data_IF_356395073608
#
_entry.id   IF_356395073608
#
_cell.length_a   1.000
_cell.length_b   1.000
_cell.length_c   1.000
_cell.angle_alpha   90.00
_cell.angle_beta   90.00
_cell.angle_gamma   90.00
#
_symmetry.space_group_name_H-M   'P 1'
#
loop_
_entity.id
_entity.type
_entity.pdbx_description
1 polymer ?
#
# COMPACT_ATOMS: atom_id res chain seq x y z
N UNK A 1 1.14 -20.05 -15.85
CA UNK A 1 0.88 -21.08 -14.83
C UNK A 1 -0.12 -20.58 -14.03
N UNK A 2 -0.95 -22.09 -13.86
CA UNK A 2 -2.42 -21.15 -12.97
C UNK A 2 -1.97 -22.18 -12.03
N UNK A 3 -2.18 -21.42 -10.77
CA UNK A 3 -2.27 -21.46 -9.26
C UNK A 3 -3.23 -22.16 -8.61
N UNK A 4 -2.88 -23.19 -7.70
CA UNK A 4 -4.13 -24.14 -7.36
C UNK A 4 -4.66 -23.13 -6.14
N UNK A 5 -3.66 -22.01 -5.45
CA UNK A 5 -4.15 -21.87 -4.13
C UNK A 5 -5.06 -20.34 -4.22
N UNK A 6 -5.93 -19.92 -3.65
CA UNK A 6 -6.70 -18.69 -3.81
C UNK A 6 -6.61 -17.65 -2.67
N UNK A 7 -6.62 -16.76 -2.32
CA UNK A 7 -6.24 -15.33 -1.09
C UNK A 7 -7.60 -14.98 -0.82
N UNK A 8 -8.51 -15.25 -2.24
CA UNK A 8 -9.81 -14.64 -1.92
C UNK A 8 -10.98 -15.36 -0.65
N UNK A 9 -11.51 -14.82 0.23
CA UNK A 9 -12.85 -15.62 1.03
C UNK A 9 -13.71 -14.47 1.20
N UNK A 10 -14.71 -14.78 1.81
CA UNK A 10 -15.94 -13.59 2.19
C UNK A 10 -15.50 -12.15 2.65
N UNK A 11 -14.45 -12.10 3.38
CA UNK A 11 -13.75 -10.54 3.18
C UNK A 11 -12.74 -10.62 2.85
N UNK A 12 -11.72 -11.14 2.23
CA UNK A 12 -10.99 -10.56 1.45
C UNK A 12 -11.01 -10.75 -0.12
N UNK A 13 -10.90 -9.94 -0.59
CA UNK A 13 -12.04 -9.14 -2.17
C UNK A 13 -10.90 -8.80 -3.22
N UNK A 14 -10.59 -9.31 -4.18
CA UNK A 14 -9.84 -9.00 -4.92
C UNK A 14 -10.15 -7.33 -5.92
N UNK A 15 -11.63 -6.68 -6.03
CA UNK A 15 -11.99 -5.76 -5.92
C UNK A 15 -11.86 -5.19 -4.93
N UNK A 16 -10.94 -3.76 -4.88
CA UNK A 16 -11.25 -3.15 -3.68
C UNK A 16 -12.31 -2.43 -3.19
N UNK A 17 -12.71 -2.40 -1.84
CA UNK A 17 -13.68 -1.80 -0.76
C UNK A 17 -14.23 -0.53 -1.36
N UNK A 18 -15.19 -0.09 -2.08
CA UNK A 18 -15.88 1.34 -2.07
C UNK A 18 -15.59 2.55 -0.53
N UNK A 19 -14.97 3.81 -1.16
CA UNK A 19 -14.72 4.51 0.09
C UNK A 19 -12.93 4.55 0.35
N UNK A 20 -12.42 3.84 -0.34
CA UNK A 20 -10.98 4.18 -0.42
C UNK A 20 -10.44 4.93 -1.29
N UNK A 21 -9.36 6.20 -1.33
CA UNK A 21 -8.71 6.55 -2.18
C UNK A 21 -8.36 6.28 -3.01
N UNK A 22 -7.90 7.00 -4.15
CA UNK A 22 -7.10 6.74 -5.20
C UNK A 22 -5.83 6.12 -5.10
N UNK A 23 -4.86 6.66 -4.03
CA UNK A 23 -3.97 5.99 -3.90
C UNK A 23 -3.91 4.66 -2.86
N UNK A 24 -4.90 4.67 -2.13
CA UNK A 24 -5.09 3.20 -1.23
C UNK A 24 -5.93 2.02 -2.13
N UNK A 25 -6.35 2.57 -3.46
CA UNK A 25 -6.97 1.28 -4.74
C UNK A 25 -5.85 0.86 -5.08
N UNK A 26 -4.99 1.86 -5.72
CA UNK A 26 -3.66 1.65 -6.14
C UNK A 26 -2.41 0.16 -5.69
N UNK A 27 -2.02 1.16 -4.52
CA UNK A 27 -1.25 0.04 -3.57
C UNK A 27 -1.61 -1.33 -3.45
N UNK A 28 -3.16 -1.41 -3.18
CA UNK A 28 -3.93 -2.34 -2.64
C UNK A 28 -3.99 -3.38 -4.27
N UNK A 29 -4.04 -2.35 -5.13
CA UNK A 29 -4.12 -3.70 -6.78
C UNK A 29 -2.56 -3.62 -7.30
N UNK A 30 -1.82 -2.94 -7.13
CA UNK A 30 -0.58 -2.78 -7.69
C UNK A 30 0.14 -4.13 -7.96
N UNK A 31 0.44 -4.63 -8.90
CA UNK A 31 0.86 -6.10 -8.97
C UNK A 31 2.79 -5.52 -8.64
N UNK A 32 3.34 -6.98 -8.98
CA UNK A 32 5.09 -6.73 -8.54
C UNK A 32 5.06 -7.32 -6.97
N UNK A 33 5.98 -6.70 -6.88
CA UNK A 33 6.74 -6.16 -5.22
C UNK A 33 6.22 -5.11 -5.03
N UNK A 34 5.97 -5.15 -3.35
CA UNK A 34 5.84 -4.05 -2.62
C UNK A 34 6.89 -3.40 -2.51
N UNK A 35 8.09 -4.36 -1.81
CA UNK A 35 9.00 -3.76 -1.69
C UNK A 35 9.74 -3.02 -2.64
N UNK A 36 9.79 -3.60 -3.78
CA UNK A 36 9.99 -2.68 -5.27
C UNK A 36 9.16 -1.22 -5.12
N UNK A 37 8.51 -1.40 -4.76
CA UNK A 37 7.09 0.05 -4.70
C UNK A 37 8.05 0.92 -3.60
N UNK A 38 7.67 0.05 -2.67
CA UNK A 38 8.51 0.98 -1.07
C UNK A 38 10.07 1.67 -1.64
N UNK A 39 10.95 1.10 -2.37
CA UNK A 39 12.25 1.52 -2.64
C UNK A 39 11.93 3.17 -3.59
N UNK A 40 10.97 2.74 -4.34
CA UNK A 40 10.74 4.19 -5.54
C UNK A 40 10.79 5.27 -4.44
N UNK A 41 10.34 5.18 -3.06
CA UNK A 41 9.79 6.23 -1.88
C UNK A 41 10.73 6.74 -1.42
N UNK A 42 12.42 5.78 -1.34
CA UNK A 42 13.20 6.08 -0.41
C UNK A 42 13.68 4.65 -0.10
N UNK A 43 15.02 4.80 0.89
CA UNK A 43 15.71 3.79 1.12
C UNK A 43 14.51 2.58 2.24
N UNK A 44 14.82 1.21 1.78
CA UNK A 44 13.91 0.41 2.59
C UNK A 44 14.93 -0.69 3.27
N UNK A 45 14.12 -0.33 4.64
CA UNK A 45 14.78 -1.64 5.75
C UNK A 45 14.29 -2.14 6.33
N UNK A 46 14.35 -3.38 6.49
CA UNK A 46 13.46 -5.01 7.27
C UNK A 46 13.88 -5.28 8.33
N UNK A 47 12.63 -4.87 9.69
CA UNK A 47 12.90 -5.30 10.76
C UNK A 47 11.93 -6.76 11.54
N UNK A 48 12.98 -7.36 11.19
CA UNK A 48 11.90 -8.63 11.62
C UNK A 48 11.69 -8.58 13.10
N UNK A 49 10.04 -8.87 13.29
CA UNK A 49 9.56 -8.93 14.84
C UNK A 49 9.28 -10.11 15.07
N UNK A 50 9.02 -11.00 14.99
CA UNK A 50 8.88 -12.61 14.41
C UNK A 50 9.55 -12.91 13.71
N UNK A 51 9.98 -14.35 14.35
CA UNK A 51 9.60 -15.71 13.25
C UNK A 51 9.50 -16.93 14.61
N UNK A 52 8.54 -17.75 14.39
CA UNK A 52 8.15 -18.78 15.22
C UNK A 52 7.10 -19.23 14.28
N UNK A 53 7.36 -20.73 15.11
CA UNK A 53 6.39 -22.23 14.58
C UNK A 53 4.94 -21.54 15.52
N UNK A 54 3.73 -21.23 14.54
CA UNK A 54 2.09 -21.13 15.19
C UNK A 54 1.26 -21.62 15.08
N UNK A 55 0.36 -21.75 15.09
CA UNK A 55 -1.00 -21.93 14.42
C UNK A 55 -1.53 -20.65 13.31
N UNK A 56 -2.19 -21.06 12.33
CA UNK A 56 -2.46 -19.62 11.49
C UNK A 56 -3.50 -19.28 11.94
N UNK A 57 -3.71 -18.14 11.84
CA UNK A 57 -5.04 -17.45 11.89
C UNK A 57 -6.50 -18.05 11.10
N UNK A 58 -7.62 -17.63 12.05
CA UNK A 58 -8.53 -18.72 11.38
C UNK A 58 -9.16 -18.09 10.11
N UNK A 59 -8.66 -16.76 9.65
CA UNK A 59 -8.97 -16.19 8.03
C UNK A 59 -7.66 -17.03 7.03
N UNK A 60 -6.72 -18.09 7.56
CA UNK A 60 -5.63 -17.91 7.11
C UNK A 60 -5.50 -19.83 6.52
N UNK A 61 -6.18 -20.59 7.27
CA UNK A 61 -6.19 -21.70 6.91
C UNK A 61 -6.61 -22.58 5.60
N UNK A 62 -7.93 -21.56 4.98
CA UNK A 62 -8.54 -22.21 3.96
C UNK A 62 -7.73 -21.53 2.54
N UNK A 63 -7.09 -20.21 2.99
CA UNK A 63 -6.08 -20.27 1.99
C UNK A 63 -4.89 -20.88 1.29
N UNK A 64 -4.48 -21.28 2.59
CA UNK A 64 -3.62 -22.41 2.05
C UNK A 64 -3.41 -24.11 2.28
N UNK A 65 -4.85 -24.43 2.35
CA UNK A 65 -5.29 -25.46 1.97
C UNK A 65 -4.74 -26.40 3.73
N UNK A 66 -4.76 -26.06 4.65
CA UNK A 66 -4.89 -26.42 6.16
C UNK A 66 -5.38 -26.39 7.44
N UNK A 67 -5.87 -27.63 7.76
CA UNK A 67 -6.57 -27.17 8.80
C UNK A 67 -5.82 -26.46 10.14
N UNK A 68 -6.97 -25.97 10.69
CA UNK A 68 -7.01 -25.02 11.85
C UNK A 68 -5.86 -25.06 13.15
N UNK A 69 -5.57 -26.74 13.11
CA UNK A 69 -4.13 -27.74 13.85
C UNK A 69 -3.36 -27.53 13.56
N UNK A 70 -2.89 -27.61 12.51
CA UNK A 70 -1.53 -27.68 11.41
C UNK A 70 -0.51 -26.55 11.82
N UNK A 71 0.66 -26.63 12.37
CA UNK A 71 1.35 -25.81 12.72
C UNK A 71 1.58 -25.01 11.50
N UNK A 72 2.24 -23.84 11.42
CA UNK A 72 2.65 -22.94 10.22
C UNK A 72 4.24 -22.63 10.74
N UNK A 73 5.06 -22.22 9.85
CA UNK A 73 6.20 -21.31 10.06
C UNK A 73 5.54 -19.87 9.60
N UNK A 74 5.84 -19.12 10.59
CA UNK A 74 5.51 -17.66 10.51
C UNK A 74 6.89 -16.67 10.60
N UNK A 75 6.35 -15.45 9.68
CA UNK A 75 7.37 -14.32 9.63
C UNK A 75 6.67 -13.07 9.79
N UNK A 76 6.73 -12.51 10.79
CA UNK A 76 6.42 -11.12 10.90
C UNK A 76 7.74 -9.75 11.15
N UNK A 77 7.36 -8.99 9.71
CA UNK A 77 8.01 -8.03 9.86
C UNK A 77 7.83 -6.32 9.56
N UNK A 78 8.74 -5.85 9.97
CA UNK A 78 8.15 -3.97 9.60
C UNK A 78 9.01 -3.67 8.69
N UNK A 79 8.28 -3.51 7.63
CA UNK A 79 9.16 -2.06 6.47
C UNK A 79 8.99 -0.76 6.57
N UNK A 80 10.26 -0.32 6.83
CA UNK A 80 10.18 1.42 7.35
C UNK A 80 11.14 1.77 5.62
N UNK A 81 10.46 3.19 5.28
CA UNK A 81 11.37 3.80 4.26
C UNK A 81 11.87 5.00 5.02
N UNK A 82 12.76 5.59 5.13
CA UNK A 82 13.86 6.43 5.29
C UNK A 82 13.33 6.60 7.35
N UNK A 83 13.72 5.43 7.63
CA UNK A 83 13.29 5.28 9.47
C UNK A 83 11.62 4.70 9.92
N UNK A 84 10.56 5.57 8.41
CA UNK A 84 9.45 5.44 9.12
C UNK A 84 9.11 4.04 8.94
N UNK A 85 8.26 3.88 9.69
CA UNK A 85 7.18 2.47 9.52
C UNK A 85 6.25 2.78 8.62
N UNK A 86 6.22 1.94 7.10
CA UNK A 86 4.70 2.31 6.07
C UNK A 86 4.23 0.93 6.03
N UNK A 87 4.58 -0.55 6.68
CA UNK A 87 3.87 -1.78 6.13
C UNK A 87 4.28 -2.48 7.36
N UNK A 88 3.38 -3.20 7.81
CA UNK A 88 3.67 -4.55 8.77
C UNK A 88 3.13 -5.86 7.71
N UNK A 89 3.91 -6.44 7.91
CA UNK A 89 3.84 -7.49 7.09
C UNK A 89 3.75 -9.40 7.94
N UNK A 90 2.74 -9.93 7.33
CA UNK A 90 2.77 -11.43 7.95
C UNK A 90 2.92 -12.10 6.94
N UNK A 91 3.82 -13.18 7.30
CA UNK A 91 3.91 -14.34 6.43
C UNK A 91 4.46 -15.35 7.09
N UNK A 92 3.49 -16.38 6.48
CA UNK A 92 2.93 -17.69 7.30
C UNK A 92 3.35 -18.99 5.57
N UNK A 93 4.11 -20.04 6.13
CA UNK A 93 3.75 -21.18 5.13
C UNK A 93 3.18 -22.53 6.12
N UNK A 94 2.78 -23.65 5.47
CA UNK A 94 2.87 -25.15 6.26
C UNK A 94 4.23 -24.99 6.55
N UNK A 95 4.53 -25.69 8.30
CA UNK A 95 5.59 -25.98 8.22
C UNK A 95 6.47 -26.86 7.75
N UNK A 96 5.64 -28.24 7.07
CA UNK A 96 6.54 -28.81 6.44
C UNK A 96 7.33 -28.00 5.12
N UNK A 97 6.38 -27.31 4.31
CA UNK A 97 6.56 -26.75 3.23
C UNK A 97 8.06 -25.81 3.71
N UNK A 98 8.49 -25.17 4.78
CA UNK A 98 8.93 -24.38 5.01
C UNK A 98 10.63 -24.88 5.93
N UNK A 99 10.33 -25.98 5.90
CA UNK A 99 11.44 -26.74 5.90
C UNK A 99 12.31 -27.52 4.44
N UNK A 100 11.38 -27.53 3.83
CA UNK A 100 11.27 -27.72 2.19
C UNK A 100 11.35 -26.94 1.10
N UNK A 101 10.50 -26.83 0.53
CA UNK A 101 10.80 -26.25 -0.95
C UNK A 101 10.39 -24.63 -0.21
N UNK A 102 10.16 -23.71 0.77
CA UNK A 102 10.12 -22.71 1.13
C UNK A 102 11.61 -22.18 2.44
N UNK A 103 12.45 -23.79 2.43
CA UNK A 103 13.42 -23.50 3.34
C UNK A 103 14.11 -22.24 3.63
N UNK A 104 14.37 -21.49 2.33
CA UNK A 104 15.30 -20.28 2.40
C UNK A 104 14.38 -19.27 3.32
N UNK A 105 13.55 -18.58 3.28
CA UNK A 105 12.43 -17.98 4.30
C UNK A 105 13.26 -17.74 5.62
N UNK A 106 13.61 -19.30 5.85
CA UNK A 106 14.23 -19.29 7.52
C UNK A 106 15.86 -18.52 7.21
N UNK A 107 16.49 -17.99 6.18
CA UNK A 107 17.20 -17.99 6.16
C UNK A 107 17.55 -16.00 6.14
N UNK A 108 16.46 -15.95 5.62
CA UNK A 108 16.18 -14.37 4.89
C UNK A 108 16.78 -13.49 6.28
N UNK A 109 16.27 -13.51 7.45
CA UNK A 109 17.08 -12.54 8.11
C UNK A 109 16.47 -11.30 7.69
N UNK A 110 16.97 -10.09 7.70
CA UNK A 110 16.95 -8.66 7.51
C UNK A 110 16.42 -8.62 5.43
N UNK A 111 16.61 -9.44 5.04
CA UNK A 111 16.59 -9.75 3.52
C UNK A 111 15.19 -9.65 3.62
N UNK A 112 14.24 -8.75 2.33
CA UNK A 112 12.79 -8.35 1.82
C UNK A 112 12.62 -9.98 1.56
N UNK A 113 11.66 -10.78 1.98
CA UNK A 113 10.59 -11.75 0.84
C UNK A 113 10.75 -11.92 0.09
N UNK A 114 10.62 -10.68 -0.54
CA UNK A 114 10.26 -10.17 -1.69
C UNK A 114 11.32 -10.93 -3.06
N UNK A 115 12.64 -10.78 -2.91
CA UNK A 115 13.90 -11.00 -2.93
C UNK A 115 13.73 -12.27 -3.31
N UNK A 116 13.33 -13.24 -2.60
CA UNK A 116 13.17 -14.90 -2.93
C UNK A 116 11.93 -15.41 -3.73
N UNK A 117 10.90 -14.46 -3.97
CA UNK A 117 9.48 -14.70 -4.52
C UNK A 117 9.43 -14.20 -5.98
N UNK A 118 10.12 -13.80 -6.18
CA UNK A 118 10.67 -12.54 -7.83
C UNK A 118 11.51 -13.23 -8.55
N UNK A 119 12.91 -13.68 -7.89
CA UNK A 119 13.91 -14.06 -8.19
C UNK A 119 13.48 -15.32 -8.95
N UNK A 120 12.61 -16.36 -8.78
CA UNK A 120 12.30 -17.50 -9.18
C UNK A 120 11.10 -17.67 -10.20
N UNK A 121 11.62 -17.97 -11.28
CA UNK A 121 10.22 -18.31 -12.61
C UNK A 121 9.04 -19.52 -12.09
N UNK A 122 9.85 -20.40 -11.48
CA UNK A 122 8.64 -21.27 -11.34
C UNK A 122 7.99 -20.97 -9.57
N UNK A 123 7.37 -19.56 -9.16
CA UNK A 123 6.90 -19.14 -8.07
C UNK A 123 5.75 -18.40 -8.91
N UNK A 124 4.62 -19.31 -8.85
CA UNK A 124 3.44 -18.59 -9.42
C UNK A 124 2.66 -17.95 -7.77
N UNK A 125 1.68 -17.03 -7.96
CA UNK A 125 0.54 -15.66 -7.58
C UNK A 125 -0.14 -15.71 -7.76
N UNK A 126 -1.43 -16.07 -6.59
CA UNK A 126 -2.68 -15.99 -6.98
C UNK A 126 -3.33 -14.23 -6.82
N UNK A 127 -4.10 -14.34 -7.19
CA UNK A 127 -4.55 -12.65 -7.33
C UNK A 127 -4.10 -11.98 -5.92
N UNK A 128 -4.47 -10.88 -6.14
CA UNK A 128 -4.07 -9.87 -4.93
C UNK A 128 -5.60 -9.58 -4.29
N UNK A 129 -5.94 -9.91 -3.17
CA UNK A 129 -6.92 -9.54 -2.46
C UNK A 129 -6.53 -8.47 -1.40
N UNK A 130 -7.57 -7.60 -0.91
CA UNK A 130 -7.43 -6.61 0.07
C UNK A 130 -8.77 -6.82 0.91
N UNK A 131 -8.36 -6.12 2.15
CA UNK A 131 -9.39 -6.56 3.64
C UNK A 131 -9.37 -5.14 4.12
N UNK A 132 -10.73 -4.78 4.62
CA UNK A 132 -10.08 -3.62 5.77
C UNK A 132 -9.79 -4.58 7.14
N UNK A 133 -9.21 -4.05 8.01
CA UNK A 133 -8.97 -4.83 8.90
C UNK A 133 -9.39 -3.99 10.43
N UNK A 134 -9.57 -4.42 11.44
CA UNK A 134 -10.45 -3.33 12.59
C UNK A 134 -9.18 -3.77 13.47
N UNK A 135 -9.33 -3.78 14.98
CA UNK A 135 -8.57 -3.99 16.10
C UNK A 135 -8.74 -5.65 16.76
N UNK A 136 -10.27 -6.43 15.84
CA UNK A 136 -10.38 -7.67 16.30
C UNK A 136 -9.44 -8.38 15.06
N UNK A 137 -8.48 -8.30 14.40
CA UNK A 137 -7.79 -9.18 13.46
C UNK A 137 -6.64 -8.84 13.98
N UNK A 138 -5.70 -10.26 14.18
CA UNK A 138 -4.61 -9.85 14.38
C UNK A 138 -3.48 -9.01 13.76
N UNK A 139 -3.38 -9.04 12.61
CA UNK A 139 -2.38 -8.23 11.67
C UNK A 139 -2.45 -6.74 12.12
N UNK A 140 -4.24 -6.15 12.64
CA UNK A 140 -4.42 -4.61 13.32
C UNK A 140 -3.29 -4.59 14.03
N UNK A 141 -3.66 -5.61 15.06
CA UNK A 141 -2.99 -5.45 16.94
C UNK A 141 -1.13 -5.42 16.23
N UNK A 142 -1.09 -6.07 15.50
CA UNK A 142 0.92 -6.02 15.12
C UNK A 142 0.79 -4.61 14.62
N UNK A 143 0.03 -4.25 13.36
CA UNK A 143 0.59 -3.02 12.83
C UNK A 143 0.58 -1.83 13.70
N UNK A 144 -0.51 -1.64 14.72
CA UNK A 144 -0.88 -0.85 15.50
C UNK A 144 0.53 -0.43 16.18
N UNK A 145 1.22 -1.47 16.45
CA UNK A 145 2.56 -1.29 17.56
C UNK A 145 3.45 -0.74 16.92
N UNK A 146 3.26 -0.12 15.77
CA UNK A 146 4.18 0.47 15.02
C UNK A 146 3.57 2.35 14.93
N UNK A 147 2.23 2.54 14.88
CA UNK A 147 1.46 3.49 14.90
C UNK A 147 1.75 4.51 16.14
N UNK A 148 2.31 5.71 16.02
CA UNK A 148 2.10 6.74 17.03
C UNK A 148 1.15 6.91 17.54
N UNK A 149 0.87 7.41 18.51
CA UNK A 149 -0.36 8.41 18.73
C UNK A 149 -2.12 7.82 18.37
N UNK A 150 -2.90 8.26 18.36
CA UNK A 150 -4.10 7.95 18.50
C UNK A 150 -4.30 6.70 17.09
N UNK A 151 -4.57 5.50 17.14
CA UNK A 151 -4.60 4.81 16.35
C UNK A 151 -6.18 4.88 15.39
N UNK A 152 -5.47 4.48 14.08
CA UNK A 152 -7.27 4.65 13.36
C UNK A 152 -8.48 3.14 13.91
N UNK A 153 -8.98 3.51 13.33
CA UNK A 153 -10.39 2.56 13.86
C UNK A 153 -10.49 1.10 12.71
N UNK A 154 -9.00 1.69 11.67
CA UNK A 154 -9.31 0.25 10.71
C UNK A 154 -8.54 0.94 9.75
N UNK A 155 -7.51 -0.80 9.84
CA UNK A 155 -6.40 -0.25 8.68
C UNK A 155 -6.91 -0.98 7.38
N UNK A 156 -5.21 -0.61 5.81
CA UNK A 156 -6.30 -1.64 5.18
C UNK A 156 -4.98 -2.55 4.75
N UNK A 157 -5.23 -3.63 4.56
CA UNK A 157 -4.17 -4.42 3.89
C UNK A 157 -4.70 -5.20 2.40
N UNK A 158 -3.47 -6.06 2.31
CA UNK A 158 -3.37 -6.83 1.08
C UNK A 158 -2.92 -8.18 1.16
N UNK A 159 -3.45 -9.82 0.63
CA UNK A 159 -2.95 -10.64 0.51
C UNK A 159 -2.74 -11.46 -0.62
N UNK A 160 -1.69 -12.22 -1.06
CA UNK A 160 -1.48 -13.61 -1.90
C UNK A 160 -1.08 -14.73 -1.64
N UNK A 161 -1.27 -15.62 -2.08
CA UNK A 161 -0.67 -16.55 -1.86
C UNK A 161 0.23 -16.84 -3.31
N UNK A 162 1.58 -17.16 -3.06
CA UNK A 162 2.49 -17.48 -3.79
C UNK A 162 2.75 -19.33 -3.85
N UNK A 163 2.99 -19.68 -4.47
CA UNK A 163 3.05 -21.49 -4.83
C UNK A 163 4.32 -21.69 -5.82
N UNK A 164 5.08 -22.86 -5.42
CA UNK A 164 6.03 -23.26 -5.57
C UNK A 164 6.25 -24.40 -5.33
N UNK A 165 6.16 -25.55 -6.57
CA UNK A 165 5.78 -26.94 -6.88
C UNK A 165 5.37 -27.77 -6.06
N UNK A 166 3.43 -26.81 -6.12
CA UNK A 166 2.60 -27.06 -5.08
C UNK A 166 2.61 -26.64 -3.78
N UNK A 167 3.43 -26.35 -3.14
CA UNK A 167 3.36 -26.00 -1.71
C UNK A 167 3.21 -24.21 -2.16
N UNK A 168 2.25 -24.21 -0.87
CA UNK A 168 1.78 -22.52 -0.60
C UNK A 168 2.90 -21.59 0.55
N UNK A 169 3.13 -20.28 0.37
CA UNK A 169 3.24 -19.75 0.96
C UNK A 169 2.49 -17.96 1.02
N UNK A 170 1.76 -17.84 2.24
CA UNK A 170 0.73 -16.80 2.30
C UNK A 170 1.24 -14.91 2.68
N UNK A 171 1.60 -14.10 1.50
CA UNK A 171 1.60 -12.70 2.81
C UNK A 171 0.54 -11.89 2.73
N UNK A 172 0.56 -11.55 3.44
CA UNK A 172 -0.45 -10.73 4.36
C UNK A 172 0.53 -9.18 4.66
N UNK A 173 0.23 -8.46 3.79
CA UNK A 173 0.40 -6.87 4.09
C UNK A 173 -0.23 -5.97 4.99
N UNK A 174 0.28 -5.06 5.97
CA UNK A 174 -1.41 -4.31 6.11
C UNK A 174 -0.37 -2.49 6.29
N UNK A 175 -0.87 -1.49 5.29
CA UNK A 175 -0.55 -0.64 5.37
C UNK A 175 -0.56 0.84 6.37
N UNK A 176 0.22 1.51 6.99
CA UNK A 176 0.09 2.34 7.57
C UNK A 176 0.00 3.06 7.80
N UNK A 177 -0.42 4.11 8.68
CA UNK A 177 -1.46 5.60 7.97
C UNK A 177 0.31 6.27 7.37
N UNK A 178 0.73 6.02 8.10
CA UNK A 178 2.45 6.95 7.45
C UNK A 178 2.54 6.86 5.63
N UNK A 179 1.99 5.47 5.23
CA UNK A 179 2.12 5.51 4.28
C UNK A 179 1.80 6.74 3.15
N UNK A 180 0.11 6.85 3.78
CA UNK A 180 -0.71 7.52 3.13
C UNK A 180 -0.23 8.86 3.46
N UNK A 181 0.14 9.28 4.42
CA UNK A 181 0.44 11.14 4.61
C UNK A 181 1.68 11.11 4.03
N UNK A 182 2.71 10.53 3.35
CA UNK A 182 3.77 10.51 2.79
C UNK A 182 3.00 10.41 1.18
N UNK A 183 2.25 9.45 0.61
CA UNK A 183 1.88 10.05 -0.59
C UNK A 183 1.08 11.31 -0.88
N UNK A 184 0.44 11.65 -0.39
CA UNK A 184 -0.73 12.56 -0.11
C UNK A 184 0.38 13.57 -0.21
N UNK A 185 1.51 13.92 0.30
CA UNK A 185 2.49 15.43 0.41
C UNK A 185 3.21 15.21 -0.90
N UNK A 186 3.66 14.20 -1.09
CA UNK A 186 4.25 14.27 -2.37
C UNK A 186 3.15 14.77 -3.58
N UNK A 187 2.17 14.34 -3.47
CA UNK A 187 1.40 14.72 -4.89
C UNK A 187 0.59 16.32 -4.40
N UNK A 188 1.13 16.86 -3.15
CA UNK A 188 0.76 18.20 -3.44
C UNK A 188 2.03 19.03 -3.87
N UNK A 189 3.05 18.44 -3.46
CA UNK A 189 4.43 19.29 -4.16
C UNK A 189 4.51 18.94 -5.49
N UNK A 190 4.24 18.39 -6.37
CA UNK A 190 3.96 17.79 -7.77
C UNK A 190 2.95 19.06 -8.30
N UNK A 191 1.76 18.92 -7.57
CA UNK A 191 0.72 19.83 -8.12
C UNK A 191 1.05 21.33 -7.97
N UNK A 192 1.78 21.78 -6.89
CA UNK A 192 2.00 23.25 -6.79
C UNK A 192 3.37 23.56 -8.01
N UNK A 193 3.99 22.78 -8.25
CA UNK A 193 5.13 23.30 -9.48
C UNK A 193 4.37 22.72 -10.77
N UNK A 194 3.41 22.69 -11.21
CA UNK A 194 3.03 22.56 -12.41
C UNK A 194 1.06 23.53 -12.32
N UNK A 195 1.12 24.46 -11.61
CA UNK A 195 0.12 25.10 -11.17
C UNK A 195 1.00 26.68 -12.03
N UNK A 196 0.01 27.26 -13.33
CA UNK A 196 0.26 28.32 -14.14
C UNK A 196 0.58 29.25 -13.17
N UNK A 197 1.66 29.90 -13.53
CA UNK A 197 1.63 31.67 -12.82
C UNK A 197 0.39 32.13 -13.07
N UNK A 198 -0.21 32.90 -12.27
CA UNK A 198 -0.99 33.74 -12.67
C UNK A 198 -0.79 35.09 -12.96
N UNK A 199 -0.76 35.18 -14.14
CA UNK A 199 -0.62 36.43 -15.11
C UNK A 199 -1.31 37.53 -14.14
N UNK A 200 -0.38 38.47 -13.54
CA UNK A 200 -1.05 39.62 -12.86
C UNK A 200 -1.62 40.40 -13.91
N UNK A 201 -2.58 40.72 -13.44
CA UNK A 201 -3.02 41.41 -14.90
C UNK A 201 -2.81 43.13 -14.53
N UNK A 202 -2.29 43.49 -15.65
CA UNK A 202 -2.29 44.89 -16.45
C UNK A 202 -3.06 45.84 -15.91
N UNK A 203 -2.72 46.95 -14.62
CA UNK A 203 -3.91 48.20 -14.31
C UNK A 203 -4.10 48.33 -15.72
N UNK A 204 -5.08 48.92 -16.44
CA UNK A 204 -5.87 49.85 -17.39
C UNK A 204 -5.54 50.93 -17.11
N UNK A 205 -5.16 51.33 -17.48
CA UNK A 205 -4.72 52.95 -17.74
C UNK A 205 -5.83 53.65 -18.16
N UNK A 206 -6.82 54.00 -17.37
CA UNK A 206 -7.93 55.10 -17.55
C UNK A 206 -7.40 56.38 -18.37
N UNK A 207 -7.23 56.70 -19.61
CA UNK A 207 -6.89 57.63 -19.94
C UNK A 207 -8.29 58.74 -20.37
N UNK A 208 -8.03 59.54 -19.79
CA UNK A 208 -9.01 61.10 -19.82
C UNK A 208 -9.03 61.19 -20.74
N UNK A 209 -10.34 61.32 -21.81
CA UNK A 209 -10.70 61.97 -22.78
C UNK A 209 -10.67 63.66 -22.44
N UNK A 210 -10.38 64.63 -22.56
CA UNK A 210 -10.42 65.74 -22.84
C UNK A 210 -11.97 65.97 -23.53
N UNK A 211 -12.88 66.90 -23.09
CA UNK A 211 -14.15 67.06 -23.17
C UNK A 211 -13.43 69.00 -23.80
N UNK A 212 -13.50 69.47 -25.12
CA UNK A 212 -13.23 70.62 -25.73
C UNK A 212 -14.94 71.32 -25.65
N UNK A 213 -15.16 72.49 -25.58
CA UNK A 213 -16.35 72.80 -25.60
C UNK A 213 -17.25 73.64 -26.63
N UNK A 214 -17.71 73.34 -27.12
CA UNK A 214 -18.62 74.06 -28.86
C UNK A 214 -19.40 74.96 -27.86
N UNK A 215 -18.85 76.01 -29.27
CA UNK A 215 -19.63 77.64 -28.95
C UNK A 215 -21.00 77.27 -29.56
N UNK A 216 -21.72 78.22 -28.94
CA UNK A 216 -22.85 78.62 -29.57
C UNK A 216 -23.45 79.15 -30.91
N UNK A 217 -23.91 79.12 -31.80
CA UNK A 217 -24.10 80.30 -32.38
C UNK A 217 -26.10 80.13 -32.43
N UNK A 218 -26.32 81.57 -32.75
CA UNK A 218 -27.62 82.22 -32.59
C UNK A 218 -28.70 81.59 -33.58
N UNK A 219 -30.33 81.38 -33.33
CA UNK A 219 -30.88 81.88 -34.28
C UNK A 219 -31.04 83.13 -35.34
N UNK A 220 -32.00 83.45 -35.87
CA UNK A 220 -33.29 83.62 -36.40
C UNK A 220 -34.47 83.32 -36.97
N UNK A 221 -35.47 83.22 -36.97
CA UNK A 221 -37.15 83.78 -37.54
C UNK A 221 -37.17 82.10 -37.41
#
# INVERSE_FOLDING_TARGET
>A
MSIRFDAADTYWRVAPLPGLTRHQKDWLTRGGSLTAHLRTLGEVVVRVTREAVAMPWADEHAALDVTSRAPVWVREVVLSVDGTPFVAAHSIAPLAASAGVWQAIRRLRTRPLAELLYSDSSVGRSSLVSRRLTQRHPLYRLAAREIGGTQPQALVARRSVFERHGAPLMVTECMLPALWAHLASVHVLHGARHAPAREHGRPLVHTASRAHPAHLHKAPR
#
